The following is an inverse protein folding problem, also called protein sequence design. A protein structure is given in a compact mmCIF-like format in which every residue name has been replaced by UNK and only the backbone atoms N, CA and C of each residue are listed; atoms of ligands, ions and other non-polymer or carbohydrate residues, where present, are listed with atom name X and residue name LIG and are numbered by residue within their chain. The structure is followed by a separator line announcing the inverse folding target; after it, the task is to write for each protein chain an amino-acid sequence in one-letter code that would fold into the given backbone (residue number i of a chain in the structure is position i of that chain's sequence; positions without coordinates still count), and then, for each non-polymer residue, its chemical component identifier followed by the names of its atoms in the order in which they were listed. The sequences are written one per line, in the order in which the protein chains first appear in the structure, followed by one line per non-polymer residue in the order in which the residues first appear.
data_IF_259774798026
#
_entry.id   IF_259774798026
#
_cell.length_a   1.000
_cell.length_b   1.000
_cell.length_c   1.000
_cell.angle_alpha   90.00
_cell.angle_beta   90.00
_cell.angle_gamma   90.00
#
_symmetry.space_group_name_H-M   'P 1'
#
loop_
_entity.id
_entity.type
_entity.pdbx_description
1 polymer ?
#
# COMPACT_ATOMS: atom_id res chain seq x y z
N UNK A 1 -9.61 15.05 8.37
CA UNK A 1 -9.53 13.43 8.83
C UNK A 1 -8.70 12.60 8.18
N UNK A 2 -8.70 11.58 9.02
CA UNK A 2 -7.14 10.65 9.19
C UNK A 2 -7.86 9.37 8.68
N UNK A 3 -8.20 8.54 7.46
CA UNK A 3 -8.37 7.10 7.23
C UNK A 3 -7.77 6.33 7.84
N UNK A 4 -7.95 5.65 8.55
CA UNK A 4 -7.11 4.20 9.15
C UNK A 4 -7.53 3.05 8.64
N UNK A 5 -7.11 2.30 8.07
CA UNK A 5 -7.77 0.98 7.22
C UNK A 5 -8.61 0.01 8.60
N UNK A 6 -9.59 0.14 8.03
CA UNK A 6 -10.51 -0.84 8.91
C UNK A 6 -10.03 -2.74 9.52
N UNK A 7 -9.99 -2.89 10.45
CA UNK A 7 -9.95 -4.33 10.59
C UNK A 7 -10.38 -5.06 10.01
N UNK A 8 -10.00 -5.91 8.96
CA UNK A 8 -10.97 -6.80 8.35
C UNK A 8 -10.82 -7.80 8.95
N UNK A 9 -11.78 -8.22 10.11
CA UNK A 9 -12.51 -9.36 10.43
C UNK A 9 -12.40 -10.73 9.50
N UNK A 10 -11.82 -11.15 8.70
CA UNK A 10 -11.65 -12.61 7.85
C UNK A 10 -9.66 -11.85 7.28
N UNK A 11 -9.18 -12.63 7.12
CA UNK A 11 -7.73 -13.14 6.75
C UNK A 11 -7.33 -12.52 5.53
N UNK A 12 -7.41 -11.27 5.11
CA UNK A 12 -7.30 -10.54 4.25
C UNK A 12 -5.27 -10.43 3.96
N UNK A 13 -4.66 -12.08 3.78
CA UNK A 13 -3.75 -12.18 4.05
C UNK A 13 -2.86 -11.44 2.79
N UNK A 14 -3.16 -10.90 2.09
CA UNK A 14 -2.17 -10.55 0.89
C UNK A 14 -2.74 -8.51 0.82
N UNK A 15 -2.87 -7.86 1.99
CA UNK A 15 -2.73 -6.36 1.11
C UNK A 15 -1.47 -6.11 1.14
N UNK A 16 -0.43 -6.66 1.32
CA UNK A 16 1.19 -6.06 0.97
C UNK A 16 1.46 -5.64 -0.49
N UNK A 17 1.96 -4.70 -0.68
CA UNK A 17 2.39 -3.82 -2.30
C UNK A 17 3.53 -5.14 -2.76
N UNK A 18 3.15 -6.00 -4.11
CA UNK A 18 3.89 -6.08 -4.95
C UNK A 18 5.77 -5.27 -4.45
N UNK A 19 6.11 -6.40 -3.87
CA UNK A 19 7.77 -6.29 -3.50
C UNK A 19 8.02 -5.15 -2.63
N UNK A 20 7.27 -4.72 -1.59
CA UNK A 20 7.24 -4.04 -0.89
C UNK A 20 6.61 -4.00 0.57
N UNK A 21 7.35 -4.07 1.59
CA UNK A 21 6.86 -4.10 2.96
C UNK A 21 5.22 -2.64 3.30
N UNK A 22 5.07 -2.13 1.98
CA UNK A 22 4.02 -1.07 2.13
C UNK A 22 2.70 -2.01 1.96
N UNK A 23 1.97 -1.24 3.17
CA UNK A 23 0.29 -1.82 2.90
C UNK A 23 -0.21 -1.06 2.19
N UNK A 24 -1.53 -1.48 1.53
CA UNK A 24 -2.50 -0.65 0.10
C UNK A 24 -2.61 0.25 1.05
N UNK A 25 -2.12 1.57 0.35
CA UNK A 25 -3.25 3.28 0.72
C UNK A 25 -1.56 3.49 1.84
N UNK A 26 -0.73 3.20 1.59
CA UNK A 26 -0.17 4.07 2.17
C UNK A 26 1.23 4.37 1.36
N UNK A 27 2.02 5.36 1.85
CA UNK A 27 2.64 6.48 1.15
C UNK A 27 3.89 6.82 2.45
N UNK A 28 5.18 6.86 1.97
CA UNK A 28 6.23 7.00 2.68
C UNK A 28 7.18 7.70 1.85
N UNK A 29 7.76 9.25 2.54
CA UNK A 29 8.57 9.91 1.73
C UNK A 29 9.34 9.80 2.69
N UNK A 30 10.71 9.75 1.78
CA UNK A 30 12.46 9.89 2.62
C UNK A 30 13.06 11.20 2.15
N UNK A 31 13.53 11.49 2.55
CA UNK A 31 14.08 13.24 2.30
C UNK A 31 15.61 12.40 1.96
N UNK A 32 16.06 12.73 0.95
CA UNK A 32 17.13 12.78 0.05
C UNK A 32 18.15 14.14 -0.26
N UNK A 33 19.17 14.38 -0.58
CA UNK A 33 20.24 15.00 -0.91
C UNK A 33 19.17 16.18 -2.36
N UNK A 34 19.19 15.13 -2.95
CA UNK A 34 17.75 15.56 -4.11
C UNK A 34 16.49 15.71 -4.18
N UNK A 35 16.01 15.88 -2.80
CA UNK A 35 14.51 16.12 -2.73
C UNK A 35 13.75 15.05 -2.04
N UNK A 36 12.59 14.53 -1.84
CA UNK A 36 11.88 13.79 -1.24
C UNK A 36 11.28 12.11 -2.77
N UNK A 37 11.93 11.17 -2.06
CA UNK A 37 11.56 10.44 -2.73
C UNK A 37 10.09 9.37 -1.87
N UNK A 38 9.07 9.69 -2.59
CA UNK A 38 7.97 9.04 -2.73
C UNK A 38 7.81 7.74 -2.87
N UNK A 39 7.27 6.88 -2.20
CA UNK A 39 7.18 5.77 -2.37
C UNK A 39 5.21 5.62 -1.56
N UNK A 40 4.81 5.57 -2.86
CA UNK A 40 3.32 5.02 -2.13
C UNK A 40 2.82 3.79 -2.79
N UNK A 41 2.28 3.15 -2.19
CA UNK A 41 1.17 2.07 -2.81
C UNK A 41 -0.07 2.50 -2.80
N UNK A 42 -1.33 2.05 -4.19
CA UNK A 42 -2.28 2.50 -3.98
C UNK A 42 -3.25 1.07 -4.44
N UNK A 43 -4.32 1.28 -4.05
CA UNK A 43 -4.85 -0.21 -4.75
C UNK A 43 -5.58 -0.53 -6.21
N UNK A 44 -4.82 -1.05 -6.94
CA UNK A 44 -5.13 -1.05 -8.64
C UNK A 44 -6.14 -2.12 -8.98
N UNK A 45 -6.58 -2.69 -7.71
CA UNK A 45 -7.79 -3.74 -7.95
C UNK A 45 -7.54 -5.22 -8.13
N UNK A 46 -8.47 -5.99 -7.98
CA UNK A 46 -8.44 -7.26 -7.72
C UNK A 46 -8.92 -8.24 -9.00
N UNK A 47 -7.73 -9.00 -9.34
CA UNK A 47 -7.69 -9.79 -10.59
C UNK A 47 -7.29 -11.17 -10.35
N UNK A 48 -7.83 -12.45 -10.19
CA UNK A 48 -7.61 -13.72 -10.74
C UNK A 48 -7.09 -14.34 -9.06
N UNK A 49 -8.21 -13.83 -8.13
CA UNK A 49 -7.76 -14.01 -6.57
C UNK A 49 -6.84 -12.84 -6.16
N UNK A 50 -6.36 -12.48 -6.49
CA UNK A 50 -5.02 -11.25 -5.94
C UNK A 50 -5.20 -10.17 -5.99
N UNK A 51 -4.81 -9.12 -5.44
CA UNK A 51 -5.18 -7.94 -5.32
C UNK A 51 -3.57 -7.31 -6.11
N UNK A 52 -4.04 -6.11 -6.86
CA UNK A 52 -3.24 -5.58 -7.57
C UNK A 52 -3.28 -4.20 -6.95
N UNK A 53 -1.31 -3.92 -7.21
CA UNK A 53 -1.16 -2.82 -6.76
C UNK A 53 -0.51 -1.81 -7.46
N UNK A 54 -0.51 -0.53 -7.52
CA UNK A 54 0.18 0.78 -8.39
C UNK A 54 0.62 1.78 -7.38
#
# INVERSE_FOLDING_TARGET
LFCAPASLGASCESMHCRRSNLTVGSVTSRLTSAGCNVTSCTYGGFVNGSVLTT
#
